data_IF_797049572604
#
_entry.id   IF_797049572604
#
_cell.length_a   1.000
_cell.length_b   1.000
_cell.length_c   1.000
_cell.angle_alpha   90.00
_cell.angle_beta   90.00
_cell.angle_gamma   90.00
#
_symmetry.space_group_name_H-M   'P 1'
#
loop_
_entity.id
_entity.type
_entity.pdbx_description
1 polymer ?
#
# COMPACT_ATOMS: atom_id res chain seq x y z
N UNK A 1 -10.53 42.49 34.66
CA UNK A 1 -10.40 40.62 34.52
C UNK A 1 -10.93 40.13 33.32
N UNK A 2 -10.20 39.59 32.56
CA UNK A 2 -10.74 39.20 31.29
C UNK A 2 -11.24 37.64 31.43
N UNK A 3 -12.15 36.92 31.39
CA UNK A 3 -12.87 35.58 31.31
C UNK A 3 -12.87 35.11 30.02
N UNK A 4 -11.87 34.17 29.63
CA UNK A 4 -12.26 33.59 28.56
C UNK A 4 -12.73 32.06 29.30
N UNK A 5 -14.06 31.61 28.38
CA UNK A 5 -14.42 30.17 28.64
C UNK A 5 -13.43 29.71 27.52
N UNK A 6 -12.72 28.07 28.76
CA UNK A 6 -12.33 27.19 27.81
C UNK A 6 -13.30 25.83 27.77
N UNK A 7 -13.45 25.50 26.87
CA UNK A 7 -14.21 23.91 26.60
C UNK A 7 -12.76 23.11 26.87
N UNK A 8 -13.03 22.23 26.91
CA UNK A 8 -12.10 20.58 27.52
C UNK A 8 -12.70 19.55 26.61
N UNK A 9 -12.74 18.82 25.82
CA UNK A 9 -13.20 17.74 25.15
C UNK A 9 -11.87 16.85 25.47
N UNK A 10 -12.51 15.88 26.45
CA UNK A 10 -11.81 14.49 26.71
C UNK A 10 -12.31 13.52 26.43
N UNK A 11 -13.50 12.94 25.71
CA UNK A 11 -13.97 11.80 25.02
C UNK A 11 -14.00 11.86 23.59
N UNK A 12 -12.92 10.58 23.43
CA UNK A 12 -12.33 9.74 22.30
C UNK A 12 -14.28 9.77 21.27
N UNK A 13 -13.90 10.02 20.04
CA UNK A 13 -15.09 9.64 18.96
C UNK A 13 -15.44 8.29 19.23
N UNK A 14 -16.55 7.73 18.95
CA UNK A 14 -17.00 6.21 18.60
C UNK A 14 -16.71 5.99 17.39
N UNK A 15 -16.56 4.50 17.53
CA UNK A 15 -16.23 3.80 15.78
C UNK A 15 -16.81 2.73 15.85
N UNK A 16 -17.67 3.16 14.30
CA UNK A 16 -18.92 1.75 14.35
C UNK A 16 -18.40 0.55 13.30
N UNK A 17 -17.97 -0.41 13.12
CA UNK A 17 -17.74 -1.18 11.84
C UNK A 17 -18.96 -1.88 10.88
N UNK A 18 -18.98 -1.09 9.45
CA UNK A 18 -19.95 -1.47 8.68
C UNK A 18 -19.76 -2.65 7.58
N UNK A 19 -18.25 -2.29 7.41
CA UNK A 19 -17.72 -4.02 6.86
C UNK A 19 -16.45 -3.56 6.89
N UNK A 20 -15.57 -4.88 6.27
CA UNK A 20 -14.07 -5.16 6.72
C UNK A 20 -13.89 -6.40 5.59
N UNK A 21 -12.42 -6.07 4.99
CA UNK A 21 -12.45 -7.43 4.21
C UNK A 21 -12.08 -8.08 5.31
N UNK A 22 -12.56 -9.85 5.15
CA UNK A 22 -12.26 -10.64 5.90
C UNK A 22 -10.94 -11.56 6.07
N UNK A 23 -10.50 -11.29 4.78
CA UNK A 23 -9.11 -11.61 4.85
C UNK A 23 -7.79 -10.86 3.96
N UNK A 24 -6.96 -10.99 3.77
CA UNK A 24 -5.64 -10.31 3.18
C UNK A 24 -4.73 -11.76 2.87
N UNK A 25 -4.44 -11.38 1.71
CA UNK A 25 -2.87 -12.29 1.07
C UNK A 25 -2.12 -10.69 0.81
N UNK A 26 -0.94 -11.34 0.68
CA UNK A 26 0.30 -11.10 0.33
C UNK A 26 0.03 -10.38 -1.52
N UNK A 27 0.14 -9.30 -1.72
CA UNK A 27 -0.21 -8.32 -2.71
C UNK A 27 -2.09 -8.36 -2.90
N UNK A 28 -2.43 -8.28 -2.03
CA UNK A 28 -3.85 -8.35 -1.92
C UNK A 28 -4.23 -6.94 -1.07
N UNK A 29 -5.27 -6.84 -1.68
CA UNK A 29 -6.13 -5.01 -0.84
C UNK A 29 -7.11 -5.70 -0.33
N UNK A 30 -7.89 -4.84 -0.16
CA UNK A 30 -9.15 -4.63 0.79
C UNK A 30 -9.99 -3.48 1.02
N UNK A 31 -11.37 -3.66 1.14
CA UNK A 31 -12.21 -2.63 1.96
C UNK A 31 -12.63 -2.45 3.07
N UNK A 32 -12.42 -1.41 3.89
CA UNK A 32 -12.82 -1.30 5.23
C UNK A 32 -13.66 -0.17 5.46
N UNK A 33 -15.34 -0.52 5.60
CA UNK A 33 -16.07 0.93 5.89
C UNK A 33 -16.35 1.33 7.59
N UNK A 34 -16.43 2.65 7.65
CA UNK A 34 -16.55 2.60 9.43
C UNK A 34 -17.46 3.91 9.11
N UNK A 35 -18.16 3.91 10.34
CA UNK A 35 -19.46 5.50 10.76
C UNK A 35 -17.79 5.95 12.50
N UNK A 36 -17.91 6.97 12.23
CA UNK A 36 -17.50 8.17 13.38
C UNK A 36 -18.47 8.49 13.99
N UNK A 37 -18.89 8.92 15.09
CA UNK A 37 -19.93 9.40 15.62
C UNK A 37 -19.85 10.82 15.52
N UNK A 38 -18.78 11.75 15.19
CA UNK A 38 -18.20 13.03 14.90
C UNK A 38 -16.89 13.42 13.77
N UNK A 39 -17.49 14.31 13.05
CA UNK A 39 -16.34 14.69 12.18
C UNK A 39 -14.77 14.23 12.95
N UNK A 40 -13.86 13.38 12.18
CA UNK A 40 -12.88 13.27 12.85
C UNK A 40 -11.30 13.58 12.30
N UNK A 41 -10.60 14.25 13.22
CA UNK A 41 -9.29 15.48 12.60
C UNK A 41 -8.85 14.13 11.41
N UNK A 42 -8.23 12.91 12.09
CA UNK A 42 -7.19 12.08 11.87
C UNK A 42 -8.27 10.65 11.99
N UNK A 43 -8.10 10.21 10.51
CA UNK A 43 -9.09 8.59 10.89
C UNK A 43 -8.49 7.83 9.39
N UNK A 44 -8.63 6.29 9.36
CA UNK A 44 -8.11 5.40 8.64
C UNK A 44 -8.11 4.28 9.50
N UNK A 45 -7.13 3.14 9.05
CA UNK A 45 -6.98 1.84 9.34
C UNK A 45 -5.61 1.82 9.35
N UNK A 46 -5.35 0.67 10.23
CA UNK A 46 -3.91 0.77 10.75
C UNK A 46 -3.68 -0.69 10.43
N UNK A 47 -2.49 -1.40 9.79
CA UNK A 47 -2.26 -2.74 9.13
C UNK A 47 -0.94 -2.71 9.53
N UNK A 48 -0.53 -3.37 10.73
CA UNK A 48 0.45 -3.45 11.25
C UNK A 48 1.41 -1.83 11.64
N UNK A 49 2.59 -1.67 10.82
CA UNK A 49 3.10 -0.56 10.63
C UNK A 49 2.60 0.41 10.01
N UNK A 50 1.33 0.01 8.85
CA UNK A 50 1.10 0.79 7.72
C UNK A 50 -0.22 1.78 8.20
N UNK A 51 -0.25 2.80 7.54
CA UNK A 51 -1.43 3.51 7.67
C UNK A 51 -2.39 4.17 6.73
N UNK A 52 -3.81 3.42 6.62
CA UNK A 52 -4.51 3.63 5.10
C UNK A 52 -5.69 4.74 5.58
N UNK A 53 -5.15 6.25 5.07
CA UNK A 53 -6.46 7.12 5.51
C UNK A 53 -7.40 6.61 4.95
N UNK A 54 -8.37 7.39 5.59
CA UNK A 54 -10.00 7.20 5.52
C UNK A 54 -10.27 8.54 4.55
N UNK A 55 -11.73 8.06 3.62
CA UNK A 55 -11.84 9.15 2.69
C UNK A 55 -13.31 9.02 3.12
N UNK A 56 -14.01 10.00 2.74
CA UNK A 56 -15.47 10.33 2.97
C UNK A 56 -16.04 9.19 2.10
N UNK A 57 -17.52 8.71 2.78
CA UNK A 57 -18.50 7.80 2.35
C UNK A 57 -19.69 9.18 1.47
N UNK A 58 -20.37 8.06 1.01
CA UNK A 58 -21.66 8.45 0.55
C UNK A 58 -22.68 9.40 1.87
N UNK A 59 -22.96 8.53 2.96
CA UNK A 59 -23.10 8.96 3.68
C UNK A 59 -22.81 9.72 4.81
N UNK A 60 -23.25 10.76 5.68
CA UNK A 60 -22.78 11.51 6.94
C UNK A 60 -22.03 10.67 7.49
N UNK A 61 -20.76 11.01 7.93
CA UNK A 61 -20.12 10.40 9.12
C UNK A 61 -19.76 8.59 8.86
N UNK A 62 -19.61 8.40 7.22
CA UNK A 62 -19.39 7.46 6.81
C UNK A 62 -18.14 7.42 6.13
N UNK A 63 -17.10 6.54 6.02
CA UNK A 63 -15.50 6.83 5.80
C UNK A 63 -14.99 5.56 5.17
N UNK A 64 -14.44 5.34 4.06
CA UNK A 64 -14.16 4.32 3.23
C UNK A 64 -12.69 3.91 3.50
N UNK A 65 -11.83 3.21 4.04
CA UNK A 65 -10.47 2.95 3.87
C UNK A 65 -10.08 1.87 2.89
N UNK A 66 -8.96 2.08 1.66
CA UNK A 66 -8.60 0.79 1.20
C UNK A 66 -7.16 0.18 2.12
N UNK A 67 -7.17 -0.63 2.23
CA UNK A 67 -6.15 -1.38 2.63
C UNK A 67 -4.74 -2.28 1.60
N UNK A 68 -3.78 -2.31 1.89
CA UNK A 68 -3.11 -3.49 1.23
C UNK A 68 -1.92 -4.13 1.93
N UNK A 69 -1.59 -5.46 1.43
CA UNK A 69 -0.54 -5.97 2.19
C UNK A 69 0.33 -5.97 0.42
N UNK A 70 1.52 -5.58 1.08
CA UNK A 70 2.93 -6.10 0.18
C UNK A 70 2.68 -7.63 -0.43
N UNK A 71 3.71 -7.56 -1.62
CA UNK A 71 3.62 -8.74 -2.01
C UNK A 71 4.10 -10.01 -1.59
N UNK A 72 5.46 -9.80 -0.76
CA UNK A 72 6.18 -10.15 -0.01
C UNK A 72 6.01 -10.14 1.80
N UNK A 73 4.55 -10.00 2.18
CA UNK A 73 4.47 -9.62 2.99
C UNK A 73 4.27 -10.99 3.75
N UNK A 74 5.08 -11.71 4.91
CA UNK A 74 5.31 -13.03 5.68
C UNK A 74 3.65 -12.65 6.54
N UNK A 75 3.03 -11.77 7.45
CA UNK A 75 2.23 -12.07 7.80
C UNK A 75 1.71 -10.71 7.94
N UNK A 76 0.18 -10.69 8.63
CA UNK A 76 -0.82 -10.19 8.76
C UNK A 76 -0.70 -9.22 10.15
N UNK A 77 0.13 -8.25 10.30
CA UNK A 77 -0.05 -7.43 11.36
C UNK A 77 -1.39 -6.79 12.38
N UNK A 78 -1.43 -6.46 13.22
CA UNK A 78 -2.39 -6.33 13.81
C UNK A 78 -3.50 -5.12 13.35
N UNK A 79 -4.37 -5.37 12.93
CA UNK A 79 -5.60 -4.25 11.99
C UNK A 79 -6.56 -4.01 12.93
N UNK A 80 -7.00 -2.50 12.96
CA UNK A 80 -7.91 -1.56 13.59
C UNK A 80 -8.25 -0.33 12.67
N UNK A 81 -9.02 -0.21 12.98
CA UNK A 81 -9.81 1.76 12.54
C UNK A 81 -9.40 2.40 14.19
N UNK A 82 -8.66 3.68 13.53
CA UNK A 82 -7.91 4.51 14.13
C UNK A 82 -8.69 5.57 13.55
N UNK A 83 -9.82 6.52 14.76
CA UNK A 83 -10.10 7.93 14.49
C UNK A 83 -9.82 8.62 15.84
N UNK A 84 -9.13 9.82 15.24
CA UNK A 84 -9.13 10.90 16.32
C UNK A 84 -9.82 12.08 15.89
N UNK A 85 -10.61 12.47 17.29
CA UNK A 85 -11.35 14.00 17.13
C UNK A 85 -10.11 15.18 16.96
N UNK A 86 -10.80 16.27 16.49
CA UNK A 86 -10.32 17.82 16.76
C UNK A 86 -9.40 18.08 18.02
N UNK A 87 -9.66 17.41 19.28
CA UNK A 87 -8.83 18.25 20.44
C UNK A 87 -7.49 16.71 20.46
N UNK A 88 -7.93 15.75 19.67
CA UNK A 88 -6.99 14.69 19.53
C UNK A 88 -7.03 13.38 20.16
N UNK A 89 -8.21 13.27 21.01
CA UNK A 89 -8.57 12.03 21.77
C UNK A 89 -8.78 10.91 20.75
N UNK A 90 -8.60 9.92 21.07
CA UNK A 90 -8.24 8.65 20.31
C UNK A 90 -8.58 7.67 20.37
N UNK A 91 -9.61 7.39 19.37
CA UNK A 91 -10.45 5.72 19.80
C UNK A 91 -9.75 4.41 18.52
N UNK A 92 -9.76 3.93 18.97
CA UNK A 92 -9.35 2.43 18.22
C UNK A 92 -10.25 1.02 18.44
N UNK A 93 -10.63 0.89 17.06
CA UNK A 93 -11.51 -0.58 16.62
C UNK A 93 -10.62 -1.56 16.60
N UNK A 94 -10.64 -2.67 16.82
CA UNK A 94 -9.45 -3.67 16.09
C UNK A 94 -10.55 -4.50 15.56
N UNK A 95 -9.94 -4.81 14.49
CA UNK A 95 -10.54 -6.27 13.30
C UNK A 95 -9.84 -6.97 12.80
N UNK A 96 -10.74 -8.18 13.00
CA UNK A 96 -10.42 -9.52 12.48
C UNK A 96 -10.67 -9.79 11.39
N UNK A 97 -8.70 -9.54 10.72
CA UNK A 97 -8.58 -10.18 9.53
C UNK A 97 -7.77 -11.68 9.45
N UNK A 98 -8.02 -12.11 8.59
CA UNK A 98 -7.23 -13.32 8.09
C UNK A 98 -6.38 -13.30 7.28
N UNK A 99 -4.79 -13.78 7.99
CA UNK A 99 -4.56 -13.32 7.05
C UNK A 99 -3.92 -15.01 5.64
N UNK A 100 -4.34 -14.81 4.35
CA UNK A 100 -4.05 -16.24 3.90
C UNK A 100 -3.04 -16.15 3.31
N UNK A 101 -1.72 -17.33 3.91
CA UNK A 101 -0.63 -17.91 3.05
C UNK A 101 -0.75 -18.46 1.42
N UNK A 102 -0.04 -17.55 0.73
CA UNK A 102 0.52 -17.96 -0.90
C UNK A 102 1.01 -18.91 -0.30
N UNK A 103 0.98 -20.58 -1.37
CA UNK A 103 2.23 -20.70 -1.80
C UNK A 103 3.34 -20.55 -2.59
N UNK A 104 4.54 -20.85 -2.03
CA UNK A 104 5.50 -20.41 -3.15
C UNK A 104 5.37 -21.27 -4.46
N UNK A 105 5.69 -20.55 -5.84
CA UNK A 105 5.43 -20.82 -6.99
C UNK A 105 6.21 -20.93 -7.51
N UNK A 106 7.11 -21.94 -7.88
CA UNK A 106 8.49 -22.05 -8.34
C UNK A 106 8.53 -23.07 -9.78
N UNK A 107 8.38 -21.73 -10.74
CA UNK A 107 8.07 -22.06 -12.38
C UNK A 107 10.38 -22.08 -13.05
N UNK A 108 10.20 -23.08 -13.86
CA UNK A 108 12.08 -22.67 -14.58
C UNK A 108 11.27 -22.80 -15.94
N UNK A 109 11.72 -21.38 -16.31
CA UNK A 109 11.56 -20.59 -17.51
C UNK A 109 12.97 -21.22 -18.22
N UNK A 110 12.94 -21.77 -19.35
CA UNK A 110 13.97 -22.07 -20.20
C UNK A 110 14.29 -21.43 -21.34
N UNK A 111 15.04 -20.70 -21.63
CA UNK A 111 15.53 -19.33 -22.21
C UNK A 111 16.27 -19.99 -23.42
N UNK A 112 16.31 -19.82 -24.80
CA UNK A 112 16.69 -20.39 -25.60
C UNK A 112 17.65 -19.53 -26.32
N UNK A 113 18.67 -19.90 -27.02
CA UNK A 113 19.82 -19.37 -27.81
C UNK A 113 19.57 -18.55 -28.86
N UNK A 114 17.98 -19.31 -29.75
CA UNK A 114 17.60 -18.34 -30.69
C UNK A 114 16.78 -17.10 -29.78
N UNK A 115 16.37 -17.04 -28.32
CA UNK A 115 15.75 -16.09 -27.84
C UNK A 115 16.83 -14.78 -28.18
N UNK A 116 18.35 -15.79 -27.45
CA UNK A 116 19.46 -14.43 -26.49
C UNK A 116 19.87 -14.31 -27.90
N UNK A 117 20.02 -14.68 -29.49
CA UNK A 117 20.12 -13.78 -30.57
C UNK A 117 19.89 -13.06 -30.69
N UNK A 118 18.15 -13.08 -30.85
CA UNK A 118 17.15 -11.89 -31.22
C UNK A 118 17.20 -10.44 -30.31
N UNK A 119 17.19 -10.90 -29.24
CA UNK A 119 17.06 -9.72 -28.05
C UNK A 119 18.56 -9.20 -27.33
N UNK A 120 19.43 -9.96 -27.20
CA UNK A 120 20.17 -9.02 -26.53
C UNK A 120 21.27 -8.35 -27.71
N UNK A 121 20.83 -8.01 -28.97
CA UNK A 121 21.48 -6.92 -29.60
C UNK A 121 20.87 -5.88 -29.94
N UNK A 122 19.37 -6.00 -29.21
CA UNK A 122 18.53 -4.56 -28.91
C UNK A 122 18.66 -3.96 -27.79
N UNK A 123 19.30 -4.67 -26.93
CA UNK A 123 19.46 -4.65 -25.18
C UNK A 123 20.91 -3.62 -25.60
N UNK A 124 21.82 -4.52 -26.17
CA UNK A 124 23.38 -3.91 -26.21
C UNK A 124 23.33 -2.21 -26.92
N UNK A 125 22.16 -2.17 -27.94
CA UNK A 125 22.24 -0.56 -28.47
C UNK A 125 21.95 0.15 -27.50
N UNK A 126 21.47 0.29 -26.43
CA UNK A 126 20.43 0.95 -25.27
C UNK A 126 21.72 0.84 -24.45
N UNK A 127 22.22 -0.02 -24.21
CA UNK A 127 23.77 -0.46 -23.24
C UNK A 127 24.73 -0.69 -23.08
N UNK A 128 25.34 -0.09 -23.85
CA UNK A 128 27.17 -0.36 -24.69
C UNK A 128 28.20 -0.73 -23.77
N UNK A 129 27.75 -0.70 -22.48
CA UNK A 129 28.78 -0.80 -21.62
C UNK A 129 28.30 -2.63 -21.11
N UNK A 130 27.29 -3.60 -21.53
CA UNK A 130 27.39 -4.80 -22.27
C UNK A 130 27.77 -5.21 -22.93
N UNK A 131 29.27 -6.34 -22.29
CA UNK A 131 30.18 -7.53 -22.86
C UNK A 131 29.57 -8.66 -22.71
N UNK A 132 30.82 -9.48 -23.29
CA UNK A 132 30.71 -10.88 -23.25
C UNK A 132 29.82 -11.78 -23.90
N UNK A 133 29.12 -12.87 -23.42
CA UNK A 133 28.35 -13.86 -24.76
C UNK A 133 26.95 -13.53 -24.20
N UNK A 134 26.25 -13.65 -25.05
CA UNK A 134 24.95 -13.52 -24.76
C UNK A 134 24.37 -14.05 -23.55
N UNK A 135 24.58 -15.05 -22.66
CA UNK A 135 24.44 -15.79 -21.56
C UNK A 135 24.61 -14.32 -20.74
N UNK A 136 25.81 -13.57 -20.74
CA UNK A 136 26.14 -12.55 -19.85
C UNK A 136 25.34 -11.11 -19.79
N UNK A 137 25.04 -11.16 -20.76
CA UNK A 137 24.57 -9.70 -21.40
C UNK A 137 23.06 -9.93 -20.83
N UNK A 138 22.44 -11.00 -21.51
CA UNK A 138 21.22 -11.40 -20.30
C UNK A 138 21.22 -11.22 -18.85
N UNK A 139 22.13 -11.65 -18.50
CA UNK A 139 22.52 -11.37 -16.53
C UNK A 139 22.50 -9.94 -16.32
N UNK A 140 23.26 -9.31 -17.28
CA UNK A 140 23.39 -7.96 -16.88
C UNK A 140 22.09 -7.29 -17.12
N UNK A 141 20.90 -7.83 -17.85
CA UNK A 141 19.88 -7.17 -17.83
C UNK A 141 19.27 -7.25 -16.59
N UNK A 142 19.16 -8.49 -16.26
CA UNK A 142 18.31 -8.84 -15.15
C UNK A 142 18.70 -8.61 -13.94
N UNK A 143 20.43 -8.57 -13.57
CA UNK A 143 20.69 -7.77 -12.76
C UNK A 143 20.77 -6.86 -12.02
N UNK A 144 21.16 -6.05 -13.01
CA UNK A 144 21.54 -4.74 -13.30
C UNK A 144 20.04 -3.64 -14.13
N UNK A 145 19.81 -3.94 -14.96
CA UNK A 145 19.03 -2.90 -15.29
C UNK A 145 17.78 -2.96 -15.00
N UNK A 146 17.47 -4.20 -14.50
CA UNK A 146 16.00 -4.51 -13.97
C UNK A 146 15.89 -3.94 -12.83
N UNK A 147 17.31 -3.96 -11.61
CA UNK A 147 17.00 -3.37 -10.47
C UNK A 147 17.38 -1.79 -10.45
N UNK A 148 17.76 -1.52 -11.58
CA UNK A 148 17.94 0.57 -11.84
C UNK A 148 16.27 0.85 -11.98
N UNK A 149 15.78 0.27 -12.73
CA UNK A 149 14.62 0.23 -13.23
C UNK A 149 13.46 0.06 -12.59
N UNK A 150 13.19 -0.82 -11.22
CA UNK A 150 12.24 -1.09 -10.59
C UNK A 150 12.60 0.23 -9.11
N UNK A 151 14.10 0.73 -9.09
CA UNK A 151 14.23 1.84 -8.39
C UNK A 151 13.69 3.56 -8.92
N UNK A 152 13.63 3.31 -10.40
CA UNK A 152 13.48 4.56 -11.23
C UNK A 152 11.71 4.43 -10.95
N UNK A 153 11.49 3.54 -11.19
CA UNK A 153 9.89 3.04 -10.82
C UNK A 153 9.02 3.52 -9.30
N UNK A 154 9.96 2.76 -8.43
CA UNK A 154 9.26 3.45 -7.26
C UNK A 154 9.53 4.48 -7.25
N UNK A 155 10.66 5.44 -7.42
CA UNK A 155 10.92 6.94 -7.01
C UNK A 155 9.59 8.01 -8.14
N UNK A 156 9.41 7.35 -9.24
CA UNK A 156 8.29 8.12 -9.71
C UNK A 156 7.23 7.72 -9.31
N UNK A 157 6.73 6.67 -8.47
CA UNK A 157 5.72 6.26 -7.95
C UNK A 157 5.55 6.81 -6.68
N UNK A 158 6.42 7.17 -5.82
CA UNK A 158 6.52 8.05 -4.44
C UNK A 158 6.30 9.63 -4.51
N UNK A 159 6.25 9.66 -5.69
CA UNK A 159 6.40 11.33 -6.15
C UNK A 159 5.03 11.70 -6.89
N UNK A 160 4.03 10.86 -6.80
CA UNK A 160 2.77 10.77 -7.64
C UNK A 160 1.91 11.56 -6.51
N UNK A 161 1.25 12.83 -7.11
CA UNK A 161 0.60 13.29 -6.39
C UNK A 161 -1.00 12.63 -6.10
N UNK A 162 -1.59 13.00 -4.85
CA UNK A 162 -2.59 12.56 -4.45
C UNK A 162 -3.55 12.97 -4.66
N UNK A 163 -3.74 14.08 -5.80
CA UNK A 163 -4.74 14.66 -6.63
C UNK A 163 -5.52 13.49 -7.25
N UNK A 164 -6.86 13.72 -7.49
CA UNK A 164 -7.71 12.64 -8.23
C UNK A 164 -7.47 13.72 -10.05
N UNK A 165 -6.67 12.97 -10.85
CA UNK A 165 -6.18 13.18 -12.39
C UNK A 165 -7.38 12.82 -13.26
N UNK A 166 -8.65 11.89 -12.89
CA UNK A 166 -9.56 11.49 -13.58
C UNK A 166 -11.31 12.36 -13.10
N UNK A 167 -11.84 12.54 -14.24
CA UNK A 167 -13.38 12.86 -13.29
C UNK A 167 -14.18 11.82 -13.47
#
# INVERSE_FOLDING_TARGET
ELRVPVTMDTKPPTISLAHAQQSLRPGGSGLVVYTVSEPPGRHGVQVGDRFFPGFPGRKANTFVAYIALPWDAGELGATRVVAADEAGNEALLPIAVTFKKVPEKRDTITISDSFLQLKMPEFAAHYPEMQGSLVEKYLFVNNQVRVQNAAVIAKVCAATDPEQLWT
#
